data_IF_004076944565
#
_entry.id   IF_004076944565
#
_cell.length_a   1.000
_cell.length_b   1.000
_cell.length_c   1.000
_cell.angle_alpha   90.00
_cell.angle_beta   90.00
_cell.angle_gamma   90.00
#
_symmetry.space_group_name_H-M   'P 1'
#
loop_
_entity.id
_entity.type
_entity.pdbx_description
1 polymer ?
#
# COMPACT_ATOMS: atom_id res chain seq x y z
N UNK A 1 -12.84 19.60 2.68
CA UNK A 1 -11.61 19.76 2.60
C UNK A 1 -10.55 18.90 2.61
N UNK A 2 -9.64 19.54 1.44
CA UNK A 2 -8.37 17.81 1.12
C UNK A 2 -7.58 17.72 2.08
N UNK A 3 -7.25 18.67 3.16
CA UNK A 3 -6.78 19.03 4.34
C UNK A 3 -7.47 18.10 5.09
N UNK A 4 -8.53 18.10 5.39
CA UNK A 4 -9.08 16.82 6.42
C UNK A 4 -9.33 15.45 6.26
N UNK A 5 -8.71 15.15 4.75
CA UNK A 5 -8.58 14.02 3.93
C UNK A 5 -7.41 13.38 4.34
N UNK A 6 -6.51 14.45 4.37
CA UNK A 6 -5.19 14.16 4.66
C UNK A 6 -5.06 13.63 6.26
N UNK A 7 -5.98 14.20 7.15
CA UNK A 7 -5.20 14.18 8.82
C UNK A 7 -6.16 12.76 8.90
N UNK A 8 -6.55 11.93 8.34
CA UNK A 8 -7.09 10.83 8.78
C UNK A 8 -6.47 9.56 8.49
N UNK A 9 -4.91 9.85 7.72
CA UNK A 9 -3.55 9.24 7.69
C UNK A 9 -2.62 9.68 8.57
N UNK A 10 -2.59 11.13 8.55
CA UNK A 10 -1.60 11.21 9.69
C UNK A 10 -1.25 11.04 10.98
N UNK A 11 -2.13 9.64 11.12
CA UNK A 11 -1.94 9.33 12.89
C UNK A 11 -0.08 9.38 12.74
N UNK A 12 0.14 9.87 13.67
CA UNK A 12 2.32 9.21 13.48
C UNK A 12 1.91 7.97 13.24
N UNK A 13 3.43 7.75 12.50
CA UNK A 13 3.59 6.15 12.79
C UNK A 13 4.10 5.47 14.18
N UNK A 14 3.29 4.65 14.25
CA UNK A 14 3.99 4.11 15.48
C UNK A 14 4.99 3.87 16.03
N UNK A 15 5.12 3.03 17.13
CA UNK A 15 6.72 2.63 16.94
C UNK A 15 7.34 1.92 15.94
N UNK A 16 8.26 1.63 15.61
CA UNK A 16 8.36 0.87 14.35
C UNK A 16 8.58 -0.83 14.71
N UNK A 17 7.28 -1.19 14.00
CA UNK A 17 6.54 -2.23 14.63
C UNK A 17 7.46 -3.53 14.67
N UNK A 18 7.83 -4.43 15.71
CA UNK A 18 9.13 -5.13 15.99
C UNK A 18 9.24 -5.92 14.56
N UNK A 19 9.99 -5.94 13.52
CA UNK A 19 9.99 -6.94 12.70
C UNK A 19 9.94 -8.57 12.14
N UNK A 20 9.40 -8.64 13.51
CA UNK A 20 9.04 -10.54 14.42
C UNK A 20 7.67 -10.39 14.54
N UNK A 21 7.15 -11.35 14.20
CA UNK A 21 5.64 -11.35 14.46
C UNK A 21 5.76 -12.33 15.99
N UNK A 22 5.53 -11.81 17.10
CA UNK A 22 5.17 -12.68 18.52
C UNK A 22 3.97 -12.84 18.69
N UNK A 23 4.57 -14.17 18.31
CA UNK A 23 2.86 -15.18 18.90
C UNK A 23 2.19 -15.25 19.97
N UNK A 24 2.45 -14.43 21.17
CA UNK A 24 1.62 -13.84 22.44
C UNK A 24 0.77 -13.10 21.56
N UNK A 25 1.24 -12.07 20.76
CA UNK A 25 0.54 -11.13 20.67
C UNK A 25 -0.80 -11.67 19.92
N UNK A 26 -2.38 -11.39 19.97
CA UNK A 26 -3.40 -12.27 19.48
C UNK A 26 -3.64 -11.73 18.07
N UNK A 27 -2.84 -10.49 17.47
CA UNK A 27 -3.23 -9.60 16.27
C UNK A 27 -1.80 -10.84 15.29
N UNK A 28 -1.22 -11.49 16.19
CA UNK A 28 0.22 -12.07 15.33
C UNK A 28 0.57 -12.80 15.13
N UNK A 29 -0.57 -13.92 15.98
CA UNK A 29 -1.08 -15.37 16.02
C UNK A 29 -2.21 -15.19 14.62
N UNK A 30 -2.93 -14.61 14.55
CA UNK A 30 -3.78 -14.49 13.13
C UNK A 30 -2.59 -14.29 12.14
N UNK A 31 -1.99 -13.44 12.01
CA UNK A 31 -1.48 -13.37 10.51
C UNK A 31 0.06 -14.64 11.04
N UNK A 32 0.28 -14.97 11.52
CA UNK A 32 1.60 -16.24 11.60
C UNK A 32 0.48 -17.99 11.15
N UNK A 33 -0.80 -18.01 11.75
CA UNK A 33 -1.68 -18.85 11.25
C UNK A 33 -1.77 -18.78 9.61
N UNK A 34 -2.15 -17.10 9.50
CA UNK A 34 -2.60 -17.16 7.63
C UNK A 34 -1.14 -17.14 6.94
N UNK A 35 -0.03 -17.22 7.19
CA UNK A 35 1.55 -17.56 6.49
C UNK A 35 1.09 -19.27 6.35
N UNK A 36 1.47 -19.78 7.86
CA UNK A 36 1.01 -21.32 7.93
C UNK A 36 0.50 -21.65 6.67
N UNK A 37 -0.85 -21.03 7.11
CA UNK A 37 -2.04 -22.15 5.62
C UNK A 37 -1.37 -21.64 4.26
N UNK A 38 -0.57 -20.67 3.66
CA UNK A 38 -0.58 -20.14 2.48
C UNK A 38 1.14 -21.24 2.30
N UNK A 39 1.90 -21.20 3.33
CA UNK A 39 3.07 -21.94 2.96
C UNK A 39 2.93 -23.70 2.63
N UNK A 40 1.42 -24.01 3.50
CA UNK A 40 1.12 -25.35 3.68
C UNK A 40 0.40 -26.01 1.77
N UNK A 41 0.25 -24.89 1.25
CA UNK A 41 -0.02 -24.88 0.09
C UNK A 41 -2.04 -24.42 0.22
N UNK A 42 -2.54 -23.98 1.27
CA UNK A 42 -3.86 -24.06 1.46
C UNK A 42 -3.85 -22.44 1.30
N UNK A 43 -3.94 -22.33 -0.06
CA UNK A 43 -4.06 -20.59 -0.40
C UNK A 43 -6.23 -20.23 0.28
N UNK A 44 -6.86 -21.62 -0.20
CA UNK A 44 -8.44 -20.88 -0.25
C UNK A 44 -8.50 -20.72 1.99
N UNK A 45 -7.88 -21.64 2.21
CA UNK A 45 -7.81 -21.86 3.63
C UNK A 45 -7.43 -20.36 4.85
N UNK A 46 -6.63 -19.61 3.85
CA UNK A 46 -5.52 -18.48 4.42
C UNK A 46 -7.07 -17.75 3.97
N UNK A 47 -7.63 -17.02 2.68
CA UNK A 47 -8.01 -16.24 2.51
C UNK A 47 -9.97 -16.27 3.48
N UNK A 48 -10.38 -17.16 3.82
CA UNK A 48 -11.14 -17.61 4.51
C UNK A 48 -10.93 -17.14 6.17
N UNK A 49 -10.00 -17.48 6.53
CA UNK A 49 -9.43 -16.99 7.69
C UNK A 49 -9.29 -15.25 8.10
N UNK A 50 -9.03 -14.71 6.90
CA UNK A 50 -9.16 -13.35 7.34
C UNK A 50 -10.15 -12.48 6.51
N UNK A 51 -11.07 -13.10 6.12
CA UNK A 51 -12.41 -12.83 5.41
C UNK A 51 -13.11 -13.30 6.67
N UNK A 52 -13.16 -13.87 7.36
CA UNK A 52 -13.91 -14.16 8.74
C UNK A 52 -14.05 -13.32 9.63
N UNK A 53 -12.16 -13.01 9.49
CA UNK A 53 -11.70 -12.05 10.80
C UNK A 53 -12.19 -10.65 10.29
N UNK A 54 -12.37 -10.02 9.20
CA UNK A 54 -12.77 -9.17 8.80
C UNK A 54 -14.75 -8.89 9.18
N UNK A 55 -15.34 -10.12 9.10
CA UNK A 55 -16.28 -9.94 9.09
C UNK A 55 -17.34 -10.26 10.61
N UNK A 56 -16.24 -10.67 11.71
CA UNK A 56 -16.59 -11.05 12.57
C UNK A 56 -16.00 -10.17 14.18
N UNK A 57 -14.68 -10.46 13.72
CA UNK A 57 -13.82 -9.34 14.83
C UNK A 57 -12.53 -8.68 14.75
N UNK A 58 -12.95 -7.97 13.28
CA UNK A 58 -12.05 -7.00 12.69
C UNK A 58 -12.18 -6.38 12.07
N UNK A 59 -12.31 -5.17 12.01
CA UNK A 59 -12.23 -4.21 10.46
C UNK A 59 -11.29 -4.52 9.33
N UNK A 60 -11.79 -4.09 8.45
CA UNK A 60 -11.27 -4.12 6.99
C UNK A 60 -10.13 -4.05 7.31
N UNK A 61 -9.74 -2.28 7.76
CA UNK A 61 -8.51 -1.80 8.35
C UNK A 61 -7.49 -2.45 9.57
N UNK A 62 -8.03 -3.06 10.59
CA UNK A 62 -7.50 -3.81 11.13
C UNK A 62 -6.92 -4.87 10.95
N UNK A 63 -7.63 -5.79 9.51
CA UNK A 63 -7.09 -7.18 9.36
C UNK A 63 -6.35 -6.39 8.01
N UNK A 64 -5.63 -5.61 7.25
CA UNK A 64 -4.74 -5.05 6.91
C UNK A 64 -3.57 -4.47 7.39
N UNK A 65 -3.99 -3.76 8.47
CA UNK A 65 -2.62 -2.94 9.49
C UNK A 65 -2.45 -4.08 10.35
N UNK A 66 -3.05 -4.77 11.11
CA UNK A 66 -2.60 -6.31 12.05
C UNK A 66 -1.98 -6.95 11.27
N UNK A 67 -2.57 -7.68 10.23
CA UNK A 67 -2.33 -9.40 9.80
C UNK A 67 -1.43 -9.33 8.45
N UNK A 68 -2.35 -8.97 7.29
CA UNK A 68 -1.83 -8.70 6.11
C UNK A 68 -0.44 -7.91 5.58
N UNK A 69 -0.15 -7.26 6.29
CA UNK A 69 0.60 -6.49 6.09
C UNK A 69 1.92 -6.85 7.43
N UNK A 70 1.67 -6.95 8.48
CA UNK A 70 2.85 -7.89 9.04
C UNK A 70 3.32 -9.33 8.44
N UNK A 71 2.31 -9.86 8.05
CA UNK A 71 2.68 -10.98 7.51
C UNK A 71 3.54 -10.65 6.03
N UNK A 72 3.10 -9.66 5.54
CA UNK A 72 4.32 -9.89 3.92
C UNK A 72 5.61 -8.98 4.99
N UNK A 73 5.72 -8.36 5.73
CA UNK A 73 6.68 -7.53 6.39
C UNK A 73 7.64 -8.85 7.16
N UNK A 74 7.10 -9.81 7.87
CA UNK A 74 7.59 -10.92 8.11
C UNK A 74 7.78 -11.87 6.83
N UNK A 75 7.49 -12.42 6.14
CA UNK A 75 7.80 -12.92 4.70
C UNK A 75 9.33 -12.07 3.81
N UNK A 76 9.06 -11.17 3.61
CA UNK A 76 10.33 -9.91 3.17
C UNK A 76 11.83 -10.55 4.56
N UNK A 77 10.90 -10.91 5.95
CA UNK A 77 12.78 -11.14 6.74
C UNK A 77 12.54 -12.36 6.40
N UNK A 78 12.15 -13.11 6.45
CA UNK A 78 12.53 -14.90 6.23
C UNK A 78 13.09 -15.36 4.76
N UNK A 79 12.91 -14.33 3.71
CA UNK A 79 13.37 -13.93 2.56
C UNK A 79 14.89 -13.93 2.31
N UNK A 80 15.48 -12.91 3.40
CA UNK A 80 16.50 -12.05 3.99
C UNK A 80 17.28 -13.09 4.69
N UNK A 81 16.76 -13.39 5.74
CA UNK A 81 17.34 -14.66 6.11
C UNK A 81 17.87 -16.19 5.20
N UNK A 82 17.63 -16.18 4.02
CA UNK A 82 17.36 -17.48 3.31
C UNK A 82 16.34 -18.45 3.81
N UNK A 83 15.19 -18.30 4.71
CA UNK A 83 14.18 -18.99 5.03
C UNK A 83 13.55 -19.61 4.25
N UNK A 84 13.02 -18.64 3.29
CA UNK A 84 11.54 -18.89 2.00
C UNK A 84 12.56 -18.81 0.64
N UNK A 85 12.34 -19.51 0.22
CA UNK A 85 13.14 -18.66 -1.54
C UNK A 85 11.94 -17.87 -2.07
N UNK A 86 12.44 -16.98 -2.99
CA UNK A 86 11.84 -15.95 -4.17
C UNK A 86 10.48 -16.68 -4.35
N UNK A 87 10.31 -17.74 -4.69
CA UNK A 87 9.35 -18.18 -5.90
C UNK A 87 7.86 -18.25 -4.08
N UNK A 88 8.26 -19.11 -3.13
CA UNK A 88 7.52 -19.34 -2.12
C UNK A 88 7.18 -17.55 -1.66
N UNK A 89 7.90 -16.09 -1.24
CA UNK A 89 7.31 -15.20 -1.31
C UNK A 89 6.81 -14.33 -2.53
N UNK A 90 6.72 -14.99 -3.87
CA UNK A 90 5.61 -14.22 -4.58
C UNK A 90 4.39 -15.04 -4.24
N UNK A 91 4.16 -16.51 -4.23
CA UNK A 91 3.51 -17.39 -3.77
C UNK A 91 2.60 -16.49 -2.87
N UNK A 92 3.41 -16.26 -1.34
CA UNK A 92 2.57 -15.50 -0.21
C UNK A 92 1.72 -14.20 -0.74
N UNK A 93 2.97 -13.31 -1.67
CA UNK A 93 2.42 -11.75 -1.77
C UNK A 93 0.79 -11.61 -2.95
N UNK A 94 1.11 -12.94 -3.86
CA UNK A 94 -0.37 -13.61 -4.84
C UNK A 94 -1.10 -13.68 -4.12
N UNK A 95 -1.27 -14.68 -2.82
CA UNK A 95 -2.16 -15.01 -1.85
C UNK A 95 -2.50 -13.93 -1.46
N UNK A 96 -2.15 -12.99 -0.53
CA UNK A 96 -1.94 -11.65 -0.35
C UNK A 96 -2.52 -10.76 -1.04
N UNK A 97 -2.54 -10.33 -2.13
CA UNK A 97 -3.32 -9.72 -2.83
C UNK A 97 -4.67 -10.32 -3.27
N UNK A 98 -4.98 -11.46 -3.37
CA UNK A 98 -6.11 -11.54 -3.28
C UNK A 98 -7.08 -12.41 -1.98
N UNK A 99 -6.26 -12.22 -1.06
CA UNK A 99 -7.42 -11.83 0.35
C UNK A 99 -7.46 -10.27 1.04
N UNK A 100 -6.84 -9.38 0.27
CA UNK A 100 -7.29 -8.10 0.10
C UNK A 100 -8.68 -7.53 -0.95
N UNK A 101 -8.37 -8.47 -2.33
CA UNK A 101 -9.64 -8.29 -2.74
C UNK A 101 -10.81 -8.86 -2.45
N UNK A 102 -10.68 -10.02 -1.39
CA UNK A 102 -11.75 -10.16 -0.90
C UNK A 102 -12.41 -9.59 0.41
N UNK A 103 -11.14 -8.85 1.11
CA UNK A 103 -11.25 -8.49 2.19
C UNK A 103 -12.10 -6.79 2.13
N UNK A 104 -11.74 -6.75 1.37
CA UNK A 104 -12.45 -5.08 0.69
C UNK A 104 -13.73 -4.79 -0.21
N UNK A 105 -13.97 -6.18 -0.73
CA UNK A 105 -15.35 -6.72 -1.59
C UNK A 105 -16.38 -6.74 -0.52
N UNK A 106 -16.37 -6.68 0.63
CA UNK A 106 -17.01 -6.88 1.88
C UNK A 106 -17.51 -5.52 2.81
N UNK A 107 -16.57 -4.88 2.53
CA UNK A 107 -16.37 -3.22 3.11
C UNK A 107 -17.71 -2.45 2.88
N UNK A 108 -18.07 -1.48 4.13
CA UNK A 108 -18.72 -0.64 3.26
C UNK A 108 -18.13 0.57 3.13
N UNK A 109 -17.93 1.38 1.60
CA UNK A 109 -17.11 2.60 1.95
C UNK A 109 -17.67 3.91 3.14
N UNK A 110 -17.20 4.65 3.17
CA UNK A 110 -17.86 5.82 3.14
C UNK A 110 -18.40 6.76 2.12
N UNK A 111 -19.37 7.56 2.31
CA UNK A 111 -20.08 8.30 1.25
C UNK A 111 -19.03 8.92 0.61
N UNK A 112 -19.01 9.19 -0.94
CA UNK A 112 -18.29 10.10 -1.80
C UNK A 112 -17.65 11.20 -1.11
N UNK A 113 -17.10 11.32 -0.95
CA UNK A 113 -16.35 12.93 -0.72
C UNK A 113 -16.13 13.75 -2.21
N UNK A 114 -16.29 13.16 -3.37
CA UNK A 114 -15.77 14.38 -4.59
C UNK A 114 -14.95 13.64 -5.08
N UNK A 115 -13.84 13.58 -4.38
CA UNK A 115 -11.97 13.53 -4.65
C UNK A 115 -11.51 12.52 -5.32
N UNK A 116 -10.44 12.67 -6.59
CA UNK A 116 -10.34 11.17 -7.02
C UNK A 116 -8.86 11.26 -6.78
N UNK A 117 -8.17 10.07 -6.26
CA UNK A 117 -7.23 9.57 -6.10
C UNK A 117 -6.44 8.20 -7.20
N UNK A 118 -5.38 8.61 -7.71
CA UNK A 118 -4.37 7.42 -8.44
C UNK A 118 -3.59 7.32 -7.76
N UNK A 119 -3.05 5.81 -7.75
CA UNK A 119 -1.79 5.04 -6.76
C UNK A 119 -1.29 4.56 -7.95
N UNK A 120 0.34 4.84 -7.73
CA UNK A 120 0.82 4.06 -8.31
C UNK A 120 2.12 3.55 -8.06
N UNK A 121 2.77 3.21 -7.66
CA UNK A 121 4.55 2.48 -7.95
C UNK A 121 5.03 2.57 -8.80
N UNK A 122 6.35 3.73 -8.84
CA UNK A 122 6.95 3.81 -10.22
C UNK A 122 7.79 3.02 -10.60
N UNK A 123 7.91 3.41 -12.20
CA UNK A 123 9.02 2.59 -13.21
C UNK A 123 10.02 1.55 -12.24
N UNK A 124 9.83 0.58 -12.27
CA UNK A 124 11.19 -0.41 -12.17
C UNK A 124 10.56 -0.85 -10.42
N UNK A 125 9.53 -0.19 -9.66
CA UNK A 125 9.20 -0.81 -8.80
C UNK A 125 8.47 -2.13 -8.65
N UNK A 126 8.11 -3.19 -8.57
CA UNK A 126 7.50 -4.25 -8.05
C UNK A 126 6.49 -4.33 -7.26
N UNK A 127 7.33 -3.79 -6.15
CA UNK A 127 6.79 -4.00 -4.66
C UNK A 127 5.45 -3.00 -4.65
N UNK A 128 4.38 -3.51 -4.65
CA UNK A 128 2.90 -2.48 -5.01
C UNK A 128 1.65 -3.24 -3.38
N UNK A 129 1.98 -4.47 -2.63
CA UNK A 129 1.26 -4.83 -1.49
C UNK A 129 0.66 -3.28 -0.69
N UNK A 130 1.83 -2.42 -0.23
CA UNK A 130 1.97 -1.46 0.87
C UNK A 130 0.73 -0.45 -0.04
N UNK A 131 1.12 0.12 -1.68
CA UNK A 131 0.25 0.84 -2.38
C UNK A 131 -0.94 0.24 -2.68
N UNK A 132 -1.19 -1.02 -2.31
CA UNK A 132 -2.37 -1.24 -2.97
C UNK A 132 -3.79 -1.44 -1.25
N UNK A 133 -3.28 -1.85 -0.29
CA UNK A 133 -2.96 -1.23 0.97
C UNK A 133 -3.92 0.05 1.12
N UNK A 134 -3.15 1.43 0.69
CA UNK A 134 -3.04 2.71 1.14
C UNK A 134 -4.49 2.82 -0.24
N UNK A 135 -4.50 2.82 -1.17
CA UNK A 135 -5.75 2.61 -2.19
C UNK A 135 -6.67 2.21 -1.55
N UNK A 136 -6.89 0.55 -1.18
CA UNK A 136 -8.11 0.66 -0.46
C UNK A 136 -8.55 1.13 0.52
N UNK A 137 -7.82 1.48 1.28
CA UNK A 137 -8.31 2.58 3.07
C UNK A 137 -8.76 4.24 2.45
N UNK A 138 -8.07 4.74 0.93
CA UNK A 138 -8.96 5.73 0.30
C UNK A 138 -9.80 5.25 -0.27
N UNK A 139 -9.99 3.72 -0.61
CA UNK A 139 -11.69 3.59 -1.05
C UNK A 139 -12.93 3.65 0.09
N UNK A 140 -12.28 3.03 1.48
CA UNK A 140 -12.98 2.84 2.01
C UNK A 140 -13.07 4.74 2.52
N UNK A 141 -12.26 5.17 2.75
CA UNK A 141 -12.69 6.75 3.08
C UNK A 141 -13.28 7.43 1.92
N UNK A 142 -13.98 6.99 1.45
CA UNK A 142 -14.77 7.63 0.41
C UNK A 142 -14.37 8.28 -0.85
N UNK A 143 -13.08 7.97 -1.17
CA UNK A 143 -12.11 8.39 -2.65
C UNK A 143 -12.86 7.80 -3.68
N UNK A 144 -12.78 8.16 -4.53
CA UNK A 144 -12.58 7.58 -5.97
C UNK A 144 -11.07 7.31 -6.19
N UNK A 145 -10.75 5.64 -6.49
CA UNK A 145 -9.52 5.31 -6.12
C UNK A 145 -9.40 4.99 -7.85
N UNK A 146 -8.04 5.35 -7.90
CA UNK A 146 -7.88 4.71 -9.12
C UNK A 146 -6.19 3.72 -9.16
N UNK A 147 -5.96 2.82 -8.98
CA UNK A 147 -5.00 1.93 -8.79
C UNK A 147 -4.61 1.65 -10.00
N UNK A 148 -3.32 2.20 -10.54
CA UNK A 148 -2.60 1.91 -11.47
C UNK A 148 -1.40 0.56 -11.94
N UNK A 149 -1.08 0.57 -10.07
CA UNK A 149 -0.13 -0.85 -10.14
C UNK A 149 1.12 -0.68 -10.48
N UNK A 150 1.67 -1.74 -10.12
CA UNK A 150 3.25 -1.35 -10.43
C UNK A 150 4.02 -1.44 -11.75
N UNK A 151 5.02 -0.63 -11.24
CA UNK A 151 6.20 -0.40 -12.92
C UNK A 151 5.35 0.64 -13.72
N UNK A 152 4.70 1.46 -13.33
CA UNK A 152 3.85 2.32 -14.39
C UNK A 152 4.97 3.29 -14.57
N UNK A 153 5.16 3.97 -15.92
CA UNK A 153 5.58 4.70 -16.72
C UNK A 153 5.64 6.15 -16.93
N UNK A 154 7.03 6.86 -16.25
CA UNK A 154 6.66 7.91 -15.61
C UNK A 154 5.82 9.02 -16.66
N UNK A 155 6.04 8.75 -18.04
CA UNK A 155 5.76 9.77 -18.89
C UNK A 155 4.14 9.29 -19.40
N UNK A 156 3.17 8.27 -19.05
CA UNK A 156 2.39 8.28 -18.49
C UNK A 156 1.21 8.56 -17.92
N UNK A 157 1.65 8.74 -16.63
CA UNK A 157 1.29 9.43 -15.27
C UNK A 157 0.79 10.86 -15.65
N UNK A 158 1.12 11.65 -16.33
CA UNK A 158 0.66 13.31 -16.40
C UNK A 158 -0.91 13.22 -17.64
N UNK A 159 -0.82 12.07 -18.42
CA UNK A 159 -2.53 11.57 -18.98
C UNK A 159 -3.16 10.77 -18.56
N UNK A 160 -2.78 9.96 -17.47
CA UNK A 160 -3.90 9.36 -16.50
C UNK A 160 -4.13 10.08 -15.79
N UNK A 161 -3.53 10.94 -14.77
CA UNK A 161 -4.11 12.45 -13.89
C UNK A 161 -5.06 12.56 -14.80
N UNK A 162 -4.42 13.76 -15.89
CA UNK A 162 -5.86 14.35 -16.51
C UNK A 162 -7.00 13.86 -16.55
N UNK A 163 -6.96 12.34 -17.66
CA UNK A 163 -7.97 11.79 -17.98
C UNK A 163 -8.84 11.35 -16.86
N UNK A 164 -8.39 10.99 -15.77
CA UNK A 164 -9.53 10.71 -14.71
C UNK A 164 -9.46 12.21 -13.23
N UNK A 165 -9.11 13.11 -14.21
CA UNK A 165 -8.96 14.64 -13.17
C UNK A 165 -8.88 14.49 -11.77
N UNK A 166 -8.02 13.89 -11.58
CA UNK A 166 -7.38 13.56 -10.28
C UNK A 166 -6.95 14.56 -9.27
N UNK A 167 -7.78 15.13 -7.98
CA UNK A 167 -7.21 15.40 -6.93
C UNK A 167 -5.76 15.19 -6.62
N UNK A 168 -5.65 14.03 -6.28
CA UNK A 168 -3.90 13.42 -5.65
C UNK A 168 -3.60 12.45 -6.28
N UNK A 169 -2.37 12.31 -6.00
CA UNK A 169 -1.44 11.52 -6.70
C UNK A 169 -0.50 11.04 -5.73
N UNK A 170 -0.55 9.00 -5.11
CA UNK A 170 -0.03 8.50 -4.76
C UNK A 170 1.06 7.06 -5.16
N UNK A 171 2.66 7.98 -4.78
CA UNK A 171 3.73 7.38 -5.72
C UNK A 171 4.61 6.45 -4.63
N UNK A 172 4.66 5.48 -4.88
CA UNK A 172 5.60 4.72 -4.15
C UNK A 172 6.56 4.01 -4.72
N UNK A 173 7.64 3.84 -3.94
CA UNK A 173 9.06 3.15 -3.72
C UNK A 173 9.78 2.29 -2.72
N UNK A 174 10.34 1.59 -3.16
CA UNK A 174 10.26 0.49 -1.99
C UNK A 174 11.92 0.34 -1.70
N UNK A 175 12.56 0.77 -3.16
CA UNK A 175 14.52 0.91 -2.75
C UNK A 175 14.52 2.92 -3.36
N UNK A 176 15.72 2.34 -2.48
CA UNK A 176 16.65 4.22 -2.50
C UNK A 176 16.65 4.30 -4.26
N UNK A 177 17.29 3.82 -5.04
CA UNK A 177 17.32 3.19 -6.19
C UNK A 177 15.89 4.00 -6.88
N UNK A 178 15.21 4.37 -6.76
CA UNK A 178 13.94 4.57 -7.34
C UNK A 178 13.57 5.96 -7.26
N UNK A 179 14.11 6.51 -6.23
CA UNK A 179 13.91 8.08 -5.46
C UNK A 179 14.10 8.47 -6.74
N UNK A 180 15.69 8.84 -7.32
CA UNK A 180 15.62 9.20 -9.22
C UNK A 180 14.24 9.16 -9.98
N UNK A 181 13.66 8.11 -10.26
CA UNK A 181 12.70 8.10 -10.96
C UNK A 181 11.51 8.89 -10.53
N UNK A 182 10.87 8.89 -9.43
CA UNK A 182 10.04 9.48 -8.43
C UNK A 182 10.10 11.26 -9.14
N UNK A 183 11.14 11.60 -8.43
CA UNK A 183 11.94 13.12 -8.62
C UNK A 183 11.21 13.41 -10.81
N UNK A 184 11.62 12.59 -11.29
CA UNK A 184 11.27 12.67 -12.81
C UNK A 184 10.04 12.43 -12.70
N UNK A 185 9.44 11.87 -11.96
CA UNK A 185 7.90 12.02 -12.72
C UNK A 185 6.87 12.90 -11.73
N UNK A 186 7.30 13.83 -10.74
CA UNK A 186 7.12 14.54 -10.22
C UNK A 186 7.28 15.62 -11.25
N UNK A 187 8.40 16.18 -11.49
CA UNK A 187 9.19 17.07 -12.63
C UNK A 187 8.22 17.50 -13.55
N UNK A 188 8.09 16.20 -14.26
CA UNK A 188 6.89 15.58 -15.93
C UNK A 188 5.43 16.10 -15.07
N UNK A 189 4.62 15.70 -14.14
CA UNK A 189 3.71 16.34 -13.87
C UNK A 189 3.50 17.61 -13.34
N UNK A 190 4.24 18.12 -13.16
CA UNK A 190 4.64 19.20 -12.76
C UNK A 190 4.50 20.56 -14.23
N UNK A 191 5.27 19.53 -14.82
CA UNK A 191 5.20 20.55 -16.32
C UNK A 191 3.89 20.40 -17.02
N UNK A 192 3.47 19.04 -17.00
CA UNK A 192 2.50 19.20 -18.15
C UNK A 192 1.24 18.88 -17.78
N UNK A 193 0.78 18.88 -16.36
CA UNK A 193 -0.07 18.71 -16.07
C UNK A 193 -0.69 20.28 -16.00
N UNK A 194 -2.14 20.53 -16.39
CA UNK A 194 -2.52 21.67 -16.27
C UNK A 194 -3.23 22.46 -15.13
N UNK A 195 -4.17 20.88 -14.97
CA UNK A 195 -4.57 20.90 -13.75
C UNK A 195 -3.90 20.38 -12.17
N UNK A 196 -3.54 21.49 -11.09
CA UNK A 196 -3.14 21.08 -9.78
C UNK A 196 -2.88 19.68 -9.47
N UNK A 197 -2.37 18.82 -9.19
CA UNK A 197 -2.45 17.46 -8.43
C UNK A 197 -1.44 17.58 -7.38
N UNK A 198 -2.12 16.97 -5.79
CA UNK A 198 -1.04 17.08 -5.22
C UNK A 198 -0.56 15.82 -5.22
N UNK A 199 0.29 16.08 -4.75
CA UNK A 199 1.55 14.79 -4.69
C UNK A 199 1.85 13.99 -3.43
N UNK A 200 1.98 12.75 -2.79
CA UNK A 200 2.24 12.30 -1.92
C UNK A 200 2.90 11.14 -2.29
N UNK A 201 4.45 10.95 -1.51
CA UNK A 201 5.24 10.05 -2.11
C UNK A 201 5.15 9.22 -0.36
N UNK A 202 5.57 7.92 -0.67
CA UNK A 202 5.82 6.91 0.53
C UNK A 202 6.56 5.40 -0.03
N UNK A 203 6.54 4.67 0.94
CA UNK A 203 7.22 3.42 1.31
C UNK A 203 8.80 3.32 1.83
N UNK A 204 9.01 2.55 1.95
CA UNK A 204 10.23 2.19 2.39
C UNK A 204 11.92 2.84 1.69
N UNK A 205 12.04 3.09 0.36
CA UNK A 205 12.72 4.26 -0.05
C UNK A 205 12.97 5.35 1.32
N UNK A 206 12.19 5.93 1.43
CA UNK A 206 12.17 6.96 2.40
C UNK A 206 12.22 6.77 4.24
N UNK A 207 12.45 5.58 4.81
CA UNK A 207 12.22 5.17 5.95
C UNK A 207 13.17 6.17 6.09
N UNK A 208 14.81 6.08 5.75
CA UNK A 208 15.86 6.42 6.19
C UNK A 208 16.13 8.15 6.48
N UNK A 209 15.36 8.83 5.30
CA UNK A 209 15.78 9.88 5.04
C UNK A 209 13.86 10.48 4.73
N UNK A 210 13.49 10.87 5.74
CA UNK A 210 11.73 11.17 5.82
C UNK A 210 11.45 12.46 5.54
N UNK A 211 12.78 13.78 5.07
CA UNK A 211 12.52 14.66 4.89
C UNK A 211 12.82 15.22 3.13
N UNK A 212 13.14 13.71 2.62
CA UNK A 212 13.38 13.62 1.49
C UNK A 212 12.14 14.14 0.67
N UNK A 213 11.31 13.79 0.40
CA UNK A 213 9.94 13.98 -0.21
C UNK A 213 9.66 15.15 -0.49
N UNK A 214 10.11 16.57 0.55
CA UNK A 214 10.02 17.84 -0.09
C UNK A 214 11.07 18.61 -0.92
N UNK A 215 12.09 17.81 -0.85
CA UNK A 215 13.45 17.82 -1.54
C UNK A 215 13.27 17.66 -3.15
N UNK A 216 12.27 16.90 -3.41
CA UNK A 216 12.30 16.32 -4.52
C UNK A 216 11.18 17.10 -4.97
N UNK A 217 10.06 17.79 -4.24
CA UNK A 217 9.08 18.24 -4.74
C UNK A 217 7.37 18.17 -5.14
N UNK A 218 7.28 16.91 -3.70
CA UNK A 218 6.82 16.49 -3.21
C UNK A 218 5.91 17.15 -2.56
N UNK A 219 4.20 17.43 -2.51
CA UNK A 219 3.29 17.98 -1.36
C UNK A 219 3.63 17.41 -0.20
N UNK A 220 3.98 15.86 0.09
CA UNK A 220 3.77 15.43 1.31
C UNK A 220 4.79 14.12 1.41
N UNK A 221 4.28 13.41 2.25
CA UNK A 221 5.08 11.78 2.59
C UNK A 221 3.45 11.31 3.23
N UNK A 222 3.70 9.88 3.24
CA UNK A 222 2.95 8.90 3.74
C UNK A 222 3.73 7.55 4.04
#
# INVERSE_FOLDING_TARGET
>A
CLDSALEVLAAPPGPPDPTELDPKHPAHRLALEYLQKILEGNASAAVALVSRAANETLTPQAVYMQVLLPAQREVGRLWHAGELSIAQEHMVTAVTQRAMSVVISHAAPAPSNGHTAVVAAVSGNVHDIGLRALADMYQLAGWRVIYAGSDVPMLDLPALLSFYEADLLMLGATLATHIPRIEQSIAAIRERCERPVRILVGGAAFDDAPELWSRIGADGYA
#
